data_IF_116954129135
#
_entry.id   IF_116954129135
#
_cell.length_a   1.000
_cell.length_b   1.000
_cell.length_c   1.000
_cell.angle_alpha   90.00
_cell.angle_beta   90.00
_cell.angle_gamma   90.00
#
_symmetry.space_group_name_H-M   'P 1'
#
loop_
_entity.id
_entity.type
_entity.pdbx_description
1 polymer ?
#
# COMPACT_ATOMS: atom_id res chain seq x y z
N UNK A 1 1.06 -17.13 5.47
CA UNK A 1 1.74 -17.27 3.51
C UNK A 1 1.10 -15.95 4.01
N UNK A 2 2.01 -14.30 3.33
CA UNK A 2 1.61 -12.97 3.47
C UNK A 2 0.80 -12.90 2.28
N UNK A 3 0.07 -11.83 1.91
CA UNK A 3 -0.33 -11.16 0.83
C UNK A 3 -0.34 -9.98 1.18
N UNK A 4 -0.14 -9.62 0.05
CA UNK A 4 0.86 -8.20 -0.91
C UNK A 4 -0.84 -7.24 -1.28
N UNK A 5 -1.27 -6.31 -1.37
CA UNK A 5 -2.21 -5.38 -2.36
C UNK A 5 -1.47 -4.27 -2.88
N UNK A 6 -0.92 -4.27 -4.19
CA UNK A 6 -1.05 -3.67 -5.36
C UNK A 6 -2.04 -2.87 -5.81
N UNK A 7 -2.38 -1.41 -5.56
CA UNK A 7 -3.59 -1.03 -5.98
C UNK A 7 -2.99 0.47 -7.58
N UNK A 8 -3.49 0.33 -8.44
CA UNK A 8 -2.99 1.45 -9.40
C UNK A 8 -3.26 2.65 -9.35
N UNK A 9 -4.65 2.80 -8.49
CA UNK A 9 -5.08 4.29 -8.09
C UNK A 9 -4.07 4.93 -7.12
N UNK A 10 -2.90 4.28 -6.70
CA UNK A 10 -2.02 5.08 -5.88
C UNK A 10 -0.45 4.75 -6.11
N UNK A 11 0.19 6.23 -5.95
CA UNK A 11 1.62 6.54 -6.35
C UNK A 11 2.63 5.30 -5.87
N UNK A 12 2.92 4.28 -6.79
CA UNK A 12 3.74 3.54 -5.91
C UNK A 12 5.08 3.71 -5.15
N UNK A 13 5.68 3.37 -4.13
CA UNK A 13 6.01 3.64 -3.55
C UNK A 13 7.60 3.27 -4.36
N UNK A 14 8.62 4.19 -4.22
CA UNK A 14 10.18 3.83 -4.60
C UNK A 14 11.06 3.14 -3.63
N UNK A 15 10.47 2.50 -3.11
CA UNK A 15 11.26 1.29 -2.06
C UNK A 15 10.56 0.22 -2.21
N UNK A 16 10.95 -0.73 -1.52
CA UNK A 16 10.96 -2.03 -0.79
C UNK A 16 9.45 -2.18 0.36
N UNK A 17 8.46 -1.45 -0.24
CA UNK A 17 7.47 -1.04 0.92
C UNK A 17 6.00 -1.61 0.48
N UNK A 18 5.39 -1.83 1.12
CA UNK A 18 4.04 -2.64 0.37
C UNK A 18 2.41 -1.31 1.13
N UNK A 19 1.55 -0.47 0.31
CA UNK A 19 0.69 0.21 1.07
C UNK A 19 -0.02 -1.03 2.19
N UNK A 20 -0.47 -2.15 1.80
CA UNK A 20 -1.15 -2.48 2.59
C UNK A 20 -0.99 -4.35 2.43
N UNK A 21 -1.03 -5.19 3.76
CA UNK A 21 -0.36 -6.14 4.08
C UNK A 21 -1.69 -7.00 4.77
N UNK A 22 -2.12 -8.26 4.52
CA UNK A 22 -2.92 -9.14 5.33
C UNK A 22 -1.86 -10.33 5.78
N UNK A 23 -2.13 -10.45 6.90
CA UNK A 23 -0.87 -11.25 7.91
C UNK A 23 -1.39 -12.36 8.98
N UNK A 24 -2.17 -13.39 8.66
CA UNK A 24 -1.39 -14.08 7.33
C UNK A 24 -2.44 -13.79 5.85
N UNK A 25 -2.40 -14.35 5.09
CA UNK A 25 -3.15 -14.03 4.09
C UNK A 25 -4.41 -14.70 4.09
N UNK A 26 -5.71 -13.75 3.90
CA UNK A 26 -7.09 -14.22 4.43
C UNK A 26 -7.10 -13.96 5.47
N UNK A 27 -6.45 -12.99 6.59
CA UNK A 27 -7.33 -12.62 7.42
C UNK A 27 -8.10 -11.09 7.08
N UNK A 28 -8.91 -10.87 8.11
CA UNK A 28 -9.92 -10.08 8.38
C UNK A 28 -9.32 -8.87 8.87
N UNK A 29 -8.11 -9.33 8.71
CA UNK A 29 -7.49 -7.12 9.28
C UNK A 29 -6.15 -7.40 8.25
N UNK A 30 -6.23 -6.08 7.72
CA UNK A 30 -5.63 -4.93 6.64
C UNK A 30 -4.50 -4.06 7.77
N UNK A 31 -3.14 -4.25 7.63
CA UNK A 31 -2.06 -3.18 7.87
C UNK A 31 -1.74 -2.23 7.11
N UNK A 32 -2.00 -1.10 7.47
CA UNK A 32 -1.68 -0.41 6.51
C UNK A 32 -0.69 0.56 6.53
N UNK A 33 0.54 0.92 5.61
CA UNK A 33 1.48 2.05 6.39
C UNK A 33 0.86 3.42 6.27
N UNK A 34 2.07 4.41 6.90
CA UNK A 34 1.26 5.78 6.87
C UNK A 34 1.37 6.02 5.25
N UNK A 35 -0.04 6.53 5.27
CA UNK A 35 -0.12 6.95 3.60
C UNK A 35 0.10 8.81 4.12
N UNK A 36 0.36 9.36 2.72
CA UNK A 36 0.45 10.74 2.37
C UNK A 36 -0.32 11.27 1.35
N UNK A 37 -0.60 12.56 0.61
CA UNK A 37 -1.33 12.35 -0.12
C UNK A 37 -1.03 13.33 -1.26
N UNK A 38 -0.10 12.30 -1.83
CA UNK A 38 0.40 12.39 -2.68
C UNK A 38 -0.55 11.54 -4.44
N UNK A 39 -0.55 12.21 -4.97
CA UNK A 39 -1.84 11.56 -6.46
C UNK A 39 -0.64 10.65 -6.81
N UNK A 40 -1.55 10.06 -7.81
CA UNK A 40 -0.93 8.73 -8.88
C UNK A 40 0.14 9.24 -9.49
N UNK A 41 -0.21 10.67 -10.18
CA UNK A 41 1.13 10.93 -10.90
C UNK A 41 2.16 11.53 -10.28
N UNK A 42 2.33 11.24 -8.67
CA UNK A 42 3.42 11.72 -7.57
C UNK A 42 3.30 12.88 -7.22
N UNK A 43 2.54 14.19 -7.39
CA UNK A 43 2.58 15.17 -7.18
C UNK A 43 1.59 15.67 -5.36
N UNK A 44 2.47 16.16 -4.98
CA UNK A 44 1.47 16.46 -3.41
C UNK A 44 1.02 18.30 -3.61
N UNK A 45 -0.17 17.94 -2.78
CA UNK A 45 -0.42 19.34 -2.27
C UNK A 45 0.40 20.43 -2.11
#
# INVERSE_FOLDING_TARGET
MLQVHVLDELHPHSSNVAHGVEVPAGARLLFTNGQVGTLPDGSTP
#
